data_IF_225219785093
#
_entry.id   IF_225219785093
#
_cell.length_a   1.000
_cell.length_b   1.000
_cell.length_c   1.000
_cell.angle_alpha   90.00
_cell.angle_beta   90.00
_cell.angle_gamma   90.00
#
_symmetry.space_group_name_H-M   'P 1'
#
loop_
_entity.id
_entity.type
_entity.pdbx_description
1 polymer ?
#
# COMPACT_ATOMS: atom_id res chain seq x y z
N UNK A 1 27.39 -28.93 -32.35
CA UNK A 1 27.70 -28.89 -31.07
C UNK A 1 29.02 -27.74 -31.14
N UNK A 2 29.44 -27.62 -32.33
CA UNK A 2 30.50 -25.82 -32.24
C UNK A 2 30.03 -25.07 -31.71
N UNK A 3 28.84 -24.73 -32.54
CA UNK A 3 27.87 -23.50 -32.24
C UNK A 3 27.65 -23.00 -30.57
N UNK A 4 27.29 -23.85 -30.07
CA UNK A 4 27.18 -24.03 -28.98
C UNK A 4 28.15 -23.59 -27.79
N UNK A 5 29.72 -24.14 -28.07
CA UNK A 5 30.57 -24.10 -27.16
C UNK A 5 31.20 -22.38 -27.45
N UNK A 6 31.02 -22.13 -29.18
CA UNK A 6 31.64 -20.75 -29.11
C UNK A 6 30.42 -19.43 -28.46
N UNK A 7 29.10 -19.84 -27.97
CA UNK A 7 27.97 -19.04 -27.62
C UNK A 7 28.36 -18.67 -26.22
N UNK A 8 28.80 -19.97 -25.69
CA UNK A 8 29.02 -19.95 -24.14
C UNK A 8 30.75 -19.48 -23.88
N UNK A 9 31.31 -19.71 -24.65
CA UNK A 9 32.95 -18.94 -24.44
C UNK A 9 32.54 -17.64 -24.37
N UNK A 10 31.94 -16.97 -25.35
CA UNK A 10 31.52 -15.51 -26.16
C UNK A 10 31.19 -14.72 -24.71
N UNK A 11 29.55 -15.53 -23.66
CA UNK A 11 29.21 -14.80 -22.85
C UNK A 11 29.73 -15.21 -21.79
N UNK A 12 30.84 -15.95 -21.51
CA UNK A 12 32.11 -16.22 -20.48
C UNK A 12 32.69 -15.10 -20.19
N UNK A 13 33.11 -14.80 -21.69
CA UNK A 13 33.91 -13.18 -21.82
C UNK A 13 33.33 -12.09 -21.44
N UNK A 14 31.69 -11.60 -21.90
CA UNK A 14 31.15 -10.80 -21.75
C UNK A 14 30.84 -10.74 -20.17
N UNK A 15 30.82 -12.00 -19.53
CA UNK A 15 30.39 -12.27 -18.09
C UNK A 15 31.81 -10.77 -17.40
N UNK A 16 32.97 -12.07 -17.94
CA UNK A 16 34.43 -11.19 -16.88
C UNK A 16 34.27 -9.55 -17.42
N UNK A 17 34.15 -9.41 -18.55
CA UNK A 17 34.15 -8.00 -18.88
C UNK A 17 33.37 -7.21 -17.95
N UNK A 18 32.12 -7.06 -17.98
CA UNK A 18 30.75 -6.69 -16.91
C UNK A 18 31.35 -6.69 -15.98
N UNK A 19 31.46 -7.76 -15.45
CA UNK A 19 32.20 -7.84 -13.63
C UNK A 19 33.28 -6.61 -13.64
N UNK A 20 34.33 -6.57 -14.34
CA UNK A 20 35.29 -5.31 -14.25
C UNK A 20 34.72 -4.03 -14.56
N UNK A 21 33.51 -4.14 -15.14
CA UNK A 21 33.21 -2.34 -15.48
C UNK A 21 32.54 -2.32 -14.16
N UNK A 22 31.63 -3.44 -13.57
CA UNK A 22 30.81 -2.61 -12.28
C UNK A 22 32.16 -2.76 -11.36
N UNK A 23 32.89 -3.31 -11.19
CA UNK A 23 34.63 -2.87 -9.92
C UNK A 23 34.78 -1.74 -10.15
N UNK A 24 35.31 -1.00 -11.83
CA UNK A 24 35.49 -0.17 -11.90
C UNK A 24 34.59 1.28 -12.18
N UNK A 25 33.34 1.24 -11.91
CA UNK A 25 32.28 2.04 -12.55
C UNK A 25 30.90 1.76 -11.37
N UNK A 26 31.06 1.52 -9.80
CA UNK A 26 30.25 0.67 -8.96
C UNK A 26 28.75 1.63 -9.43
N UNK A 27 28.99 2.83 -9.31
CA UNK A 27 27.81 3.95 -9.42
C UNK A 27 26.94 3.82 -10.33
N UNK A 28 27.48 3.16 -11.66
CA UNK A 28 26.71 2.79 -13.01
C UNK A 28 25.33 1.83 -13.23
N UNK A 29 24.25 2.36 -12.41
CA UNK A 29 23.41 1.28 -12.28
C UNK A 29 22.89 0.21 -13.73
N UNK A 30 23.03 0.90 -14.70
CA UNK A 30 23.05 0.02 -15.90
C UNK A 30 23.97 -0.94 -16.11
N UNK A 31 25.22 -0.95 -15.88
CA UNK A 31 26.11 -2.02 -15.96
C UNK A 31 25.60 -3.20 -15.14
N UNK A 32 24.89 -3.32 -13.69
CA UNK A 32 24.63 -3.99 -13.30
C UNK A 32 23.87 -4.77 -13.59
N UNK A 33 22.98 -4.13 -14.18
CA UNK A 33 21.75 -4.42 -15.11
C UNK A 33 22.10 -5.64 -15.81
N UNK A 34 22.88 -4.68 -16.65
CA UNK A 34 23.59 -5.99 -18.09
C UNK A 34 24.48 -6.94 -17.60
N UNK A 35 24.87 -6.76 -16.51
CA UNK A 35 26.05 -7.84 -15.87
C UNK A 35 24.90 -9.14 -15.33
N UNK A 36 23.37 -8.40 -14.39
CA UNK A 36 22.75 -9.82 -14.25
C UNK A 36 21.93 -10.46 -15.39
N UNK A 37 21.60 -9.52 -16.18
CA UNK A 37 21.15 -10.34 -17.47
C UNK A 37 21.82 -11.19 -18.42
N UNK A 38 22.91 -11.30 -18.30
CA UNK A 38 24.12 -11.69 -19.25
C UNK A 38 24.23 -13.01 -18.01
N UNK A 39 24.39 -12.96 -16.44
CA UNK A 39 24.36 -14.38 -16.14
C UNK A 39 23.64 -14.98 -15.38
N UNK A 40 21.99 -14.16 -15.59
CA UNK A 40 20.51 -14.80 -15.60
C UNK A 40 21.04 -15.97 -17.42
N UNK A 41 21.15 -15.42 -18.31
CA UNK A 41 21.25 -16.24 -19.57
C UNK A 41 22.11 -17.29 -19.58
N UNK A 42 23.47 -17.17 -18.62
CA UNK A 42 24.43 -18.28 -18.45
C UNK A 42 23.63 -19.23 -17.14
N UNK A 43 22.61 -19.20 -16.55
CA UNK A 43 22.31 -19.99 -15.93
C UNK A 43 22.77 -19.60 -14.26
N UNK A 44 23.55 -18.69 -14.18
CA UNK A 44 23.97 -18.49 -12.94
C UNK A 44 23.10 -17.53 -12.77
N UNK A 45 21.89 -17.65 -11.71
CA UNK A 45 21.05 -16.77 -10.84
C UNK A 45 21.10 -16.44 -9.81
N UNK A 46 21.88 -17.25 -9.54
CA UNK A 46 22.71 -16.75 -7.55
C UNK A 46 23.42 -15.22 -8.12
N UNK A 47 24.10 -15.87 -8.85
CA UNK A 47 25.18 -13.99 -8.84
C UNK A 47 24.36 -13.24 -10.09
N UNK A 48 23.18 -13.75 -10.92
CA UNK A 48 22.45 -12.69 -11.30
C UNK A 48 21.18 -11.76 -10.51
N UNK A 49 20.85 -12.73 -9.53
CA UNK A 49 19.87 -11.66 -8.58
C UNK A 49 20.68 -10.83 -7.78
N UNK A 50 22.13 -11.20 -7.70
CA UNK A 50 23.12 -10.08 -6.56
C UNK A 50 23.49 -9.04 -7.31
N UNK A 51 23.98 -9.17 -8.53
CA UNK A 51 23.93 -8.01 -9.75
C UNK A 51 22.62 -7.61 -10.00
N UNK A 52 21.47 -8.07 -10.19
CA UNK A 52 20.55 -6.84 -9.78
C UNK A 52 20.27 -6.45 -8.41
N UNK A 53 20.40 -6.70 -7.34
CA UNK A 53 20.46 -6.19 -6.23
C UNK A 53 21.54 -4.73 -6.41
N UNK A 54 22.84 -5.00 -6.90
CA UNK A 54 24.07 -3.79 -7.19
C UNK A 54 22.90 -3.05 -8.62
N UNK A 55 22.17 -3.31 -9.52
CA UNK A 55 21.47 -2.44 -9.77
C UNK A 55 20.41 -1.41 -9.31
N UNK A 56 19.61 -2.24 -8.02
CA UNK A 56 18.49 -1.36 -7.09
C UNK A 56 19.40 -0.50 -6.52
N UNK A 57 20.64 -0.88 -5.96
CA UNK A 57 21.72 0.04 -4.82
C UNK A 57 21.82 1.33 -5.51
N UNK A 58 22.46 1.16 -6.88
CA UNK A 58 23.06 2.39 -7.76
C UNK A 58 21.80 3.19 -8.43
N UNK A 59 20.63 2.89 -8.34
CA UNK A 59 19.41 3.30 -8.88
C UNK A 59 19.26 4.80 -8.86
N UNK A 60 19.84 5.31 -8.05
CA UNK A 60 19.65 6.80 -7.50
C UNK A 60 21.04 7.33 -8.36
N UNK A 61 21.33 6.61 -9.28
CA UNK A 61 22.18 7.56 -10.43
C UNK A 61 21.91 7.42 -11.70
N UNK A 62 20.63 6.66 -12.25
CA UNK A 62 19.42 7.10 -12.52
C UNK A 62 18.77 7.94 -13.16
N UNK A 63 18.98 8.76 -13.72
CA UNK A 63 18.28 9.89 -14.21
C UNK A 63 16.93 9.97 -14.95
N UNK A 64 16.56 8.72 -15.60
CA UNK A 64 15.43 8.13 -16.13
C UNK A 64 14.44 7.79 -14.75
N UNK A 65 14.63 7.00 -13.87
CA UNK A 65 14.77 6.29 -12.82
C UNK A 65 13.86 7.50 -11.83
N UNK A 66 15.10 8.65 -11.64
CA UNK A 66 14.83 9.61 -10.97
C UNK A 66 13.29 10.63 -10.92
N UNK A 67 13.51 10.66 -12.70
CA UNK A 67 12.37 11.39 -13.25
C UNK A 67 11.43 11.18 -12.95
N UNK A 68 11.06 9.47 -12.98
CA UNK A 68 9.99 8.93 -12.71
C UNK A 68 9.68 8.51 -11.31
N UNK A 69 10.44 8.78 -10.44
CA UNK A 69 10.09 8.40 -8.87
C UNK A 69 9.59 10.16 -8.90
N UNK A 70 10.19 11.53 -8.96
CA UNK A 70 10.06 12.59 -8.72
C UNK A 70 8.34 12.45 -9.31
N UNK A 71 7.63 12.21 -10.48
CA UNK A 71 6.43 12.28 -10.95
C UNK A 71 5.48 11.45 -10.37
N UNK A 72 6.02 10.43 -10.02
CA UNK A 72 5.11 9.51 -8.51
C UNK A 72 5.46 10.87 -7.48
N UNK A 73 6.12 11.21 -6.84
CA UNK A 73 6.01 11.86 -5.44
C UNK A 73 4.64 13.12 -5.47
N UNK A 74 5.15 13.51 -7.13
CA UNK A 74 4.09 14.54 -6.94
C UNK A 74 2.71 13.85 -7.74
N UNK A 75 2.34 13.12 -8.01
CA UNK A 75 1.23 12.44 -8.29
C UNK A 75 1.23 12.23 -9.83
N UNK A 76 1.84 12.79 -10.75
CA UNK A 76 1.91 12.74 -12.04
C UNK A 76 1.93 11.54 -12.37
N UNK A 77 0.53 10.84 -12.44
CA UNK A 77 0.16 9.11 -12.58
C UNK A 77 0.54 9.14 -13.86
N UNK A 78 0.04 9.86 -15.07
CA UNK A 78 0.26 9.63 -16.31
C UNK A 78 1.54 9.76 -16.92
N UNK A 79 2.22 10.79 -16.51
CA UNK A 79 3.37 10.86 -16.68
C UNK A 79 4.89 9.91 -16.05
N UNK A 80 4.46 9.32 -14.90
CA UNK A 80 5.36 8.27 -14.12
C UNK A 80 5.18 7.18 -15.22
N UNK A 81 4.27 6.45 -15.56
CA UNK A 81 3.34 5.49 -16.54
C UNK A 81 4.13 5.68 -17.84
N UNK A 82 3.95 6.97 -18.56
CA UNK A 82 4.84 6.96 -19.75
C UNK A 82 5.82 6.88 -19.69
N UNK A 83 6.81 7.00 -18.66
CA UNK A 83 8.46 7.20 -18.25
C UNK A 83 8.68 5.76 -17.89
N UNK A 84 8.36 4.74 -17.20
CA UNK A 84 8.40 3.65 -16.76
C UNK A 84 8.03 2.51 -17.87
N UNK A 85 7.01 2.84 -18.65
CA UNK A 85 6.88 1.72 -19.64
C UNK A 85 8.17 2.30 -20.78
N UNK A 86 8.59 3.31 -21.15
CA UNK A 86 9.27 3.65 -21.94
C UNK A 86 11.07 3.04 -21.82
N UNK A 87 10.89 3.48 -20.74
CA UNK A 87 12.46 2.30 -19.53
C UNK A 87 12.35 1.40 -19.97
N UNK A 88 11.62 0.52 -19.40
CA UNK A 88 11.07 -0.91 -20.17
C UNK A 88 11.29 -1.66 -21.23
N UNK A 89 10.28 -0.58 -21.98
CA UNK A 89 10.79 -1.24 -23.38
C UNK A 89 12.47 -0.90 -23.77
N UNK A 90 12.90 -0.66 -23.23
CA UNK A 90 14.90 -0.71 -23.56
C UNK A 90 15.55 -1.54 -22.78
N UNK A 91 14.90 -1.62 -21.28
CA UNK A 91 15.69 -2.17 -20.24
C UNK A 91 13.90 -3.33 -19.97
N UNK A 92 13.74 -4.41 -20.22
CA UNK A 92 12.69 -5.28 -19.61
C UNK A 92 12.85 -5.78 -18.25
N UNK A 93 14.24 -5.87 -17.67
CA UNK A 93 14.52 -6.39 -16.62
C UNK A 93 15.18 -5.61 -15.54
N UNK A 94 14.52 -4.48 -16.12
CA UNK A 94 15.15 -3.04 -14.77
C UNK A 94 14.08 -3.14 -13.47
N UNK A 95 14.23 -3.93 -13.01
CA UNK A 95 13.69 -4.46 -11.58
C UNK A 95 13.03 -3.42 -10.48
N UNK A 96 13.92 -2.19 -10.98
CA UNK A 96 13.39 -1.22 -10.07
C UNK A 96 12.58 -0.40 -10.86
N UNK A 97 12.39 0.20 -12.37
CA UNK A 97 11.65 0.21 -13.36
C UNK A 97 10.00 -0.75 -12.76
N UNK A 98 10.36 -1.91 -12.41
CA UNK A 98 9.24 -3.05 -12.95
C UNK A 98 8.32 -2.59 -11.59
N UNK A 99 9.26 -2.19 -10.09
CA UNK A 99 8.67 -2.38 -8.85
C UNK A 99 7.67 -0.91 -8.84
N UNK A 100 8.20 0.03 -9.71
CA UNK A 100 7.51 1.35 -9.40
C UNK A 100 6.23 1.41 -10.33
N UNK A 101 6.53 0.72 -11.16
CA UNK A 101 5.47 0.42 -12.68
C UNK A 101 3.93 -0.10 -11.77
N UNK A 102 4.83 -0.89 -10.48
CA UNK A 102 3.50 -2.00 -10.37
C UNK A 102 2.96 -0.59 -8.83
N UNK A 103 3.45 -0.23 -8.66
CA UNK A 103 3.34 1.11 -8.27
C UNK A 103 2.17 2.19 -8.68
N UNK A 104 2.58 2.81 -10.03
CA UNK A 104 1.45 3.07 -10.69
C UNK A 104 0.78 2.54 -10.90
N UNK A 105 0.77 1.19 -10.82
CA UNK A 105 -0.72 -0.05 -11.34
C UNK A 105 -1.32 0.28 -9.76
N UNK A 106 -1.32 0.29 -8.93
CA UNK A 106 -1.68 0.17 -7.85
C UNK A 106 -2.42 1.42 -7.34
N UNK A 107 -1.76 2.58 -7.45
CA UNK A 107 -2.41 4.18 -7.59
C UNK A 107 -3.90 4.27 -8.86
N UNK A 108 -3.57 3.38 -9.99
CA UNK A 108 -4.81 3.42 -11.00
C UNK A 108 -5.79 2.04 -10.76
N UNK A 109 -5.52 1.23 -9.65
CA UNK A 109 -6.81 0.39 -9.00
C UNK A 109 -6.72 -1.03 -9.61
N UNK A 110 -5.25 -1.19 -10.50
CA UNK A 110 -5.40 -2.39 -11.16
C UNK A 110 -4.01 -3.04 -10.55
N UNK A 111 -4.55 -4.04 -9.79
CA UNK A 111 -3.84 -4.81 -8.62
C UNK A 111 -3.11 -6.13 -9.10
N UNK A 112 -4.15 -6.59 -10.22
CA UNK A 112 -3.70 -7.62 -10.71
C UNK A 112 -2.86 -7.34 -11.23
N UNK A 113 -2.29 -5.97 -12.24
CA UNK A 113 -1.31 -6.14 -13.26
C UNK A 113 -0.18 -5.49 -11.97
N UNK A 114 -0.15 -5.27 -11.10
CA UNK A 114 0.40 -5.15 -9.95
C UNK A 114 1.19 -6.02 -9.71
N UNK A 115 0.53 -6.75 -9.60
CA UNK A 115 0.74 -8.60 -8.97
C UNK A 115 1.66 -9.35 -9.60
N UNK A 116 1.28 -9.00 -10.69
CA UNK A 116 2.21 -9.42 -12.23
C UNK A 116 3.36 -8.94 -11.80
N UNK A 117 3.54 -7.81 -12.06
CA UNK A 117 4.51 -7.07 -12.07
C UNK A 117 5.81 -6.96 -10.97
N UNK A 118 5.41 -7.53 -9.61
CA UNK A 118 6.32 -7.91 -8.70
C UNK A 118 6.62 -8.85 -8.23
N UNK A 119 5.82 -10.34 -9.02
CA UNK A 119 6.23 -11.38 -9.05
C UNK A 119 7.32 -11.53 -9.85
N UNK A 120 7.07 -10.91 -11.14
CA UNK A 120 8.29 -10.37 -11.86
C UNK A 120 9.73 -10.16 -11.56
N UNK A 121 9.31 -8.99 -10.58
CA UNK A 121 10.53 -8.45 -10.17
C UNK A 121 10.75 -9.17 -9.32
N UNK A 122 10.38 -9.76 -8.47
CA UNK A 122 11.44 -11.05 -7.03
C UNK A 122 11.66 -12.17 -7.57
N UNK A 123 10.81 -12.58 -8.81
CA UNK A 123 12.14 -13.77 -9.75
C UNK A 123 13.14 -13.03 -10.35
N UNK A 124 13.64 -11.91 -10.78
CA UNK A 124 14.81 -11.67 -11.14
C UNK A 124 15.84 -11.33 -9.93
N UNK A 125 15.60 -10.56 -9.04
CA UNK A 125 15.72 -10.14 -7.58
C UNK A 125 14.98 -10.52 -6.41
N UNK A 126 14.96 -11.96 -5.99
CA UNK A 126 14.44 -12.15 -4.57
C UNK A 126 14.62 -11.63 -3.22
N UNK A 127 16.28 -11.06 -3.62
CA UNK A 127 16.45 -10.23 -1.86
C UNK A 127 15.95 -8.44 -2.18
N UNK A 128 15.08 -7.97 -3.16
CA UNK A 128 14.60 -6.73 -3.22
C UNK A 128 13.75 -6.76 -2.14
N UNK A 129 14.01 -6.22 -1.22
CA UNK A 129 12.96 -6.15 -0.03
C UNK A 129 11.67 -5.61 -0.30
N UNK A 130 11.88 -3.84 -1.16
CA UNK A 130 11.13 -3.03 -1.15
C UNK A 130 10.03 -3.41 -2.30
N UNK A 131 10.74 -4.67 -3.61
CA UNK A 131 9.40 -4.94 -3.98
C UNK A 131 8.41 -6.23 -3.34
N UNK A 132 9.50 -6.94 -2.19
CA UNK A 132 8.82 -7.75 -1.87
C UNK A 132 7.69 -7.29 -0.70
N UNK A 133 7.81 -5.98 0.01
CA UNK A 133 7.04 -5.04 0.76
C UNK A 133 6.02 -4.54 -0.12
N UNK A 134 5.73 -4.02 -1.10
CA UNK A 134 4.39 -3.83 -2.21
C UNK A 134 4.28 -5.18 -2.59
N UNK A 135 5.01 -6.22 -3.00
CA UNK A 135 3.82 -7.52 -3.27
C UNK A 135 2.96 -7.60 -2.15
N UNK A 136 3.33 -8.16 -0.93
CA UNK A 136 2.69 -8.30 0.36
C UNK A 136 1.56 -7.11 0.27
N UNK A 137 1.53 -5.82 0.20
CA UNK A 137 0.59 -5.03 0.33
C UNK A 137 -0.30 -5.24 -0.88
N UNK A 138 0.25 -6.09 -2.23
CA UNK A 138 -1.02 -6.19 -3.27
C UNK A 138 -1.61 -7.17 -2.86
N UNK A 139 -0.55 -8.50 -2.27
CA UNK A 139 -1.42 -9.53 -2.38
C UNK A 139 -2.59 -9.54 -0.76
N UNK A 140 -2.45 -8.56 0.05
CA UNK A 140 -3.64 -8.11 0.38
C UNK A 140 -4.77 -7.49 0.01
N UNK A 141 -4.25 -6.72 -0.95
CA UNK A 141 -5.69 -5.82 -1.27
C UNK A 141 -6.16 -7.19 -2.81
N UNK A 142 -5.73 -8.42 -2.90
CA UNK A 142 -6.33 -9.08 -3.97
C UNK A 142 -7.07 -10.40 -3.45
N UNK A 143 -6.76 -10.20 -2.05
CA UNK A 143 -7.14 -10.94 -0.86
C UNK A 143 -6.50 -12.29 -0.90
N UNK A 144 -5.33 -12.36 -0.92
CA UNK A 144 -4.23 -13.45 -0.82
C UNK A 144 -3.95 -13.35 0.28
N UNK A 145 -4.43 -13.36 1.52
CA UNK A 145 -3.61 -12.88 2.79
C UNK A 145 -2.34 -13.96 3.38
N UNK A 146 -2.61 -15.18 2.69
CA UNK A 146 -1.74 -16.09 3.89
C UNK A 146 -0.52 -15.91 2.69
N UNK A 147 -0.52 -15.52 1.36
CA UNK A 147 0.74 -15.76 0.66
C UNK A 147 1.29 -14.33 1.42
N UNK A 148 0.51 -12.89 1.14
CA UNK A 148 1.17 -12.10 2.00
C UNK A 148 1.54 -11.88 3.61
N UNK A 149 1.15 -13.02 4.09
CA UNK A 149 1.58 -13.48 5.53
C UNK A 149 3.30 -14.07 5.13
N UNK A 150 3.24 -14.99 4.35
CA UNK A 150 4.92 -15.78 3.86
C UNK A 150 5.76 -14.46 3.49
N UNK A 151 5.39 -13.97 2.44
CA UNK A 151 6.49 -12.83 2.20
C UNK A 151 6.65 -11.80 3.22
N UNK A 152 5.42 -11.55 4.46
CA UNK A 152 5.95 -10.75 5.53
C UNK A 152 6.88 -11.29 6.37
N UNK A 153 6.96 -12.77 6.55
CA UNK A 153 7.83 -13.17 7.12
C UNK A 153 9.25 -13.26 7.01
N UNK A 154 9.06 -13.12 5.58
CA UNK A 154 10.77 -13.45 5.16
C UNK A 154 11.72 -12.30 4.81
N UNK A 155 10.18 -10.67 5.46
CA UNK A 155 11.13 -9.53 5.19
C UNK A 155 11.08 -9.22 7.29
N UNK A 156 10.91 -9.90 7.75
CA UNK A 156 10.55 -9.58 9.06
C UNK A 156 11.61 -11.01 9.46
N UNK A 157 11.86 -11.90 8.96
CA UNK A 157 13.44 -12.66 9.14
C UNK A 157 14.75 -11.53 8.76
N UNK A 158 14.60 -10.57 7.92
CA UNK A 158 15.70 -10.11 8.00
C UNK A 158 15.50 -8.69 8.66
N UNK A 159 14.72 -7.93 8.98
CA UNK A 159 14.10 -6.91 9.99
C UNK A 159 12.97 -7.06 10.66
N UNK A 160 13.02 -7.99 12.14
CA UNK A 160 12.28 -8.50 13.22
C UNK A 160 11.56 -7.43 13.47
N UNK A 161 11.92 -6.35 13.86
CA UNK A 161 11.96 -4.40 14.39
C UNK A 161 10.70 -3.71 13.30
N UNK A 162 10.93 -3.83 12.03
CA UNK A 162 10.44 -2.85 11.06
C UNK A 162 9.40 -2.76 11.41
N UNK A 163 8.58 -1.65 11.65
CA UNK A 163 7.04 -1.07 12.10
C UNK A 163 6.26 -1.40 11.04
N UNK A 164 6.39 -0.81 10.07
CA UNK A 164 5.67 -0.70 8.55
C UNK A 164 5.26 -2.57 8.00
N UNK A 165 6.21 -3.59 8.33
CA UNK A 165 6.26 -4.84 7.90
C UNK A 165 5.30 -5.57 9.37
N UNK A 166 5.58 -5.03 10.86
CA UNK A 166 4.85 -5.32 11.48
C UNK A 166 3.30 -5.10 11.19
N UNK A 167 3.35 -3.57 11.33
CA UNK A 167 1.89 -3.56 10.94
C UNK A 167 1.25 -3.87 9.40
N UNK A 168 1.70 -4.54 8.45
CA UNK A 168 1.24 -4.99 7.50
C UNK A 168 1.07 -6.29 7.84
N UNK A 169 2.15 -7.10 8.76
CA UNK A 169 1.65 -8.22 9.01
C UNK A 169 -0.16 -8.72 9.94
N UNK A 170 -0.34 -7.66 11.27
CA UNK A 170 -1.39 -7.70 11.70
C UNK A 170 -2.23 -7.20 10.35
N UNK A 171 -2.49 -6.59 9.80
CA UNK A 171 -3.38 -6.31 8.39
C UNK A 171 -3.61 -7.56 8.03
N UNK A 172 -2.93 -8.25 7.49
CA UNK A 172 -3.11 -9.53 6.53
C UNK A 172 -3.59 -10.66 7.97
N UNK A 173 -3.63 -10.65 8.95
CA UNK A 173 -3.24 -11.52 10.26
C UNK A 173 -5.17 -11.25 10.60
N UNK A 174 -5.60 -9.87 10.40
CA UNK A 174 -7.23 -9.43 10.17
C UNK A 174 -7.89 -10.04 9.20
N UNK A 175 -7.58 -10.16 7.78
CA UNK A 175 -7.85 -10.78 6.71
C UNK A 175 -8.04 -12.59 6.96
N UNK A 176 -7.10 -13.14 7.35
CA UNK A 176 -7.09 -14.28 8.05
C UNK A 176 -7.67 -14.63 8.97
N UNK A 177 -8.77 -13.76 9.89
CA UNK A 177 -9.63 -13.52 10.96
C UNK A 177 -8.56 -14.06 12.44
N UNK A 178 -7.39 -14.33 12.32
CA UNK A 178 -6.01 -13.80 13.48
C UNK A 178 -6.19 -12.59 14.19
N UNK A 179 -7.50 -12.46 14.67
CA UNK A 179 -7.59 -10.93 15.27
C UNK A 179 -6.56 -10.99 16.37
N UNK A 180 -6.73 -11.96 17.24
CA UNK A 180 -5.93 -11.76 18.95
C UNK A 180 -4.33 -11.68 18.40
N UNK A 181 -3.52 -12.43 17.56
CA UNK A 181 -2.07 -12.12 17.66
C UNK A 181 -1.80 -10.65 16.85
N UNK A 182 -3.02 -10.40 15.53
CA UNK A 182 -3.15 -9.22 15.21
C UNK A 182 -3.23 -7.75 16.17
N UNK A 183 -4.21 -7.78 17.13
CA UNK A 183 -3.73 -7.12 18.39
C UNK A 183 -2.48 -7.16 19.61
N UNK A 184 -2.06 -8.28 19.35
CA UNK A 184 -0.86 -8.33 20.49
C UNK A 184 0.36 -7.78 19.07
N UNK A 185 0.38 -7.84 18.10
CA UNK A 185 1.18 -6.84 17.13
C UNK A 185 1.05 -5.10 17.58
N UNK A 186 -0.29 -4.93 17.27
CA UNK A 186 -0.81 -3.40 17.42
C UNK A 186 -0.52 -2.86 18.84
N UNK A 187 -0.78 -3.92 19.97
CA UNK A 187 -0.02 -3.17 21.44
C UNK A 187 1.05 -3.05 21.13
N UNK A 188 1.97 -4.07 21.17
CA UNK A 188 3.38 -3.87 21.01
C UNK A 188 4.08 -2.51 19.78
N UNK A 189 3.28 -2.32 19.21
CA UNK A 189 3.07 -1.07 17.54
C UNK A 189 3.17 0.25 19.05
N UNK A 190 2.00 0.06 19.73
CA UNK A 190 1.05 1.44 20.19
C UNK A 190 2.02 1.95 21.21
N UNK A 191 2.64 0.75 22.16
CA UNK A 191 3.80 1.13 23.14
C UNK A 191 5.41 1.29 22.19
N UNK A 192 5.55 1.31 21.47
CA UNK A 192 6.86 1.52 20.66
C UNK A 192 6.34 2.62 20.09
N UNK A 193 5.54 3.03 19.45
CA UNK A 193 5.41 4.66 18.79
C UNK A 193 4.05 4.68 19.11
N UNK A 194 3.61 5.80 20.34
CA UNK A 194 2.64 5.71 20.65
C UNK A 194 1.37 7.27 20.21
N UNK A 195 2.64 7.78 19.36
CA UNK A 195 1.96 8.97 18.94
C UNK A 195 1.44 8.71 17.80
N UNK A 196 1.39 7.52 16.92
CA UNK A 196 0.68 7.18 15.48
C UNK A 196 -0.52 6.80 15.91
N UNK A 197 -1.25 7.93 15.53
CA UNK A 197 -2.56 8.23 15.55
C UNK A 197 -3.07 6.54 14.55
N UNK A 198 -3.05 6.31 13.67
CA UNK A 198 -3.04 5.51 12.26
C UNK A 198 -3.11 3.93 13.12
N UNK A 199 -1.70 4.01 13.84
CA UNK A 199 -1.67 2.64 14.61
C UNK A 199 -3.24 2.16 15.60
N UNK A 200 -3.36 3.41 16.37
CA UNK A 200 -4.16 3.27 17.51
C UNK A 200 -5.75 2.68 16.59
N UNK A 201 -5.92 3.38 15.15
CA UNK A 201 -7.40 3.22 14.69
C UNK A 201 -7.11 1.31 13.94
N UNK A 202 -6.21 1.17 13.91
CA UNK A 202 -6.38 -0.07 13.68
C UNK A 202 -6.41 -0.83 14.71
N UNK A 203 -5.55 -0.88 15.82
CA UNK A 203 -5.96 -1.81 17.26
C UNK A 203 -7.39 -1.46 17.33
N UNK A 204 -8.00 -0.69 17.10
CA UNK A 204 -9.64 -0.56 17.23
C UNK A 204 -10.48 -0.83 16.17
N UNK A 205 -9.42 -1.21 15.26
CA UNK A 205 -10.46 -2.15 14.29
C UNK A 205 -10.72 -3.51 14.27
N UNK A 206 -9.16 -4.14 14.66
CA UNK A 206 -8.88 -5.66 15.11
C UNK A 206 -9.64 -5.49 16.62
N UNK A 207 -9.72 -4.51 17.24
CA UNK A 207 -10.50 -5.01 18.35
C UNK A 207 -11.74 -5.38 18.71
N UNK A 208 -12.51 -4.08 17.96
CA UNK A 208 -14.10 -4.33 17.07
C UNK A 208 -13.81 -5.52 16.79
N UNK A 209 -13.18 -5.86 15.48
CA UNK A 209 -13.79 -7.10 15.42
C UNK A 209 -13.69 -8.70 15.98
N UNK A 210 -12.78 -8.44 16.72
CA UNK A 210 -12.48 -10.01 17.54
C UNK A 210 -13.60 -9.89 19.16
N UNK A 211 -14.72 -8.36 19.18
CA UNK A 211 -15.65 -8.57 20.44
C UNK A 211 -15.05 -7.53 21.15
N UNK A 212 -13.62 -7.27 21.24
CA UNK A 212 -13.30 -6.51 22.64
C UNK A 212 -14.03 -4.95 22.23
N UNK A 213 -15.23 -4.77 22.69
CA UNK A 213 -15.77 -3.19 22.52
C UNK A 213 -14.88 -2.11 23.57
N UNK A 214 -15.23 -2.42 24.68
CA UNK A 214 -14.47 -1.20 25.25
C UNK A 214 -12.72 -1.40 24.83
N UNK A 215 -12.37 -2.41 24.35
CA UNK A 215 -10.70 -1.80 23.61
C UNK A 215 -10.38 -0.85 22.65
N UNK A 216 -11.72 -1.75 21.62
CA UNK A 216 -11.63 -0.70 20.92
C UNK A 216 -12.21 0.81 20.92
N UNK A 217 -12.94 1.51 21.75
CA UNK A 217 -13.22 2.49 22.39
C UNK A 217 -12.28 3.43 22.89
N UNK A 218 -11.40 2.82 23.42
CA UNK A 218 -10.09 3.27 23.99
C UNK A 218 -9.42 3.54 23.34
N UNK A 219 -9.11 2.61 22.11
CA UNK A 219 -8.33 2.71 21.26
C UNK A 219 -8.87 3.79 19.97
N UNK A 220 -10.02 3.81 19.52
CA UNK A 220 -10.36 5.10 18.52
C UNK A 220 -10.23 6.46 19.44
N UNK A 221 -11.03 6.47 21.03
CA UNK A 221 -10.61 7.67 21.41
C UNK A 221 -8.84 8.22 21.79
N UNK A 222 -8.40 7.27 22.40
CA UNK A 222 -6.63 7.70 21.66
C UNK A 222 -6.15 8.59 20.32
N UNK A 223 -7.03 7.22 19.48
CA UNK A 223 -6.61 8.27 17.90
C UNK A 223 -6.90 9.73 17.78
N UNK A 224 -8.57 9.76 18.54
CA UNK A 224 -8.75 11.36 18.61
C UNK A 224 -8.03 12.07 19.42
N UNK A 225 -7.67 11.88 20.22
CA UNK A 225 -6.90 12.28 21.51
C UNK A 225 -5.38 13.50 20.60
N UNK A 226 -4.95 12.53 19.70
CA UNK A 226 -3.51 12.19 18.88
C UNK A 226 -3.78 13.27 17.42
N UNK A 227 -5.12 12.92 17.22
CA UNK A 227 -4.89 13.41 15.70
C UNK A 227 -6.76 13.64 15.82
N UNK A 228 -7.50 15.08 16.40
CA UNK A 228 -9.00 15.77 16.48
C UNK A 228 -9.51 15.38 14.82
N UNK A 229 -8.45 15.57 13.89
CA UNK A 229 -9.11 15.75 12.53
C UNK A 229 -9.09 14.19 11.74
N UNK A 230 -8.80 13.26 12.67
CA UNK A 230 -9.16 11.74 12.10
C UNK A 230 -10.42 11.33 12.31
N UNK A 231 -11.07 12.04 10.61
CA UNK A 231 -12.84 11.22 10.93
C UNK A 231 -13.03 9.88 10.66
N UNK A 232 -12.07 9.11 10.29
CA UNK A 232 -12.44 7.45 10.65
C UNK A 232 -12.60 7.11 12.18
N UNK A 233 -11.59 7.86 12.71
CA UNK A 233 -12.31 7.34 14.19
C UNK A 233 -13.63 7.74 14.99
N UNK A 234 -13.72 8.97 14.65
CA UNK A 234 -15.57 9.36 15.03
C UNK A 234 -16.54 8.63 14.20
N UNK A 235 -16.23 7.78 12.95
CA UNK A 235 -16.70 7.40 12.49
C UNK A 235 -17.32 5.77 13.04
N UNK A 236 -15.73 5.45 13.45
CA UNK A 236 -16.00 4.04 14.02
C UNK A 236 -16.80 4.16 15.11
N UNK A 237 -16.41 5.22 16.46
CA UNK A 237 -17.35 5.33 17.34
C UNK A 237 -18.78 5.56 17.12
N UNK A 238 -19.45 6.05 15.97
CA UNK A 238 -20.49 6.40 15.68
C UNK A 238 -21.06 4.83 15.43
N UNK A 239 -20.24 3.83 14.34
CA UNK A 239 -20.51 2.49 13.78
C UNK A 239 -20.95 1.39 15.02
N UNK A 240 -20.54 1.74 16.61
CA UNK A 240 -20.75 0.92 17.76
C UNK A 240 -21.88 0.87 18.21
N UNK A 241 -23.50 1.96 18.06
CA UNK A 241 -23.95 1.93 17.95
C UNK A 241 -24.68 1.76 19.82
N UNK A 242 -23.67 1.38 20.96
CA UNK A 242 -23.49 1.50 22.02
C UNK A 242 -22.69 2.96 22.53
N UNK A 243 -21.79 3.16 21.52
CA UNK A 243 -20.91 4.61 22.21
C UNK A 243 -21.99 5.63 22.09
N UNK A 244 -21.74 6.87 22.89
CA UNK A 244 -22.36 7.97 23.06
C UNK A 244 -21.02 9.55 23.31
N UNK A 245 -21.32 10.24 22.13
CA UNK A 245 -20.37 11.08 21.85
C UNK A 245 -21.06 12.35 23.37
N UNK A 246 -19.91 12.92 23.80
CA UNK A 246 -20.39 14.13 24.92
C UNK A 246 -20.40 15.26 24.04
N UNK A 247 -20.45 16.61 24.71
CA UNK A 247 -20.31 17.63 24.47
C UNK A 247 -18.95 18.34 23.84
N UNK A 248 -17.99 17.30 24.59
CA UNK A 248 -16.13 17.61 24.35
C UNK A 248 -16.18 17.27 22.65
N UNK A 249 -16.92 16.15 22.41
CA UNK A 249 -16.70 15.31 21.05
C UNK A 249 -17.54 16.48 20.13
N UNK A 250 -18.32 16.86 20.44
CA UNK A 250 -19.50 17.74 19.26
C UNK A 250 -18.13 18.72 19.23
N UNK A 251 -18.09 19.63 20.13
CA UNK A 251 -17.27 20.77 20.03
C UNK A 251 -15.74 20.36 18.85
N UNK A 252 -15.40 19.73 19.61
CA UNK A 252 -13.73 18.56 18.05
C UNK A 252 -14.42 18.56 16.98
N UNK A 253 -15.69 17.79 16.86
CA UNK A 253 -16.06 17.44 15.37
C UNK A 253 -16.50 18.83 14.71
N UNK A 254 -16.93 19.91 15.16
CA UNK A 254 -17.50 20.94 14.43
C UNK A 254 -16.47 22.07 14.32
N UNK A 255 -14.96 21.75 15.22
CA UNK A 255 -14.12 22.78 14.93
C UNK A 255 -13.46 22.01 13.55
N UNK A 256 -12.96 20.82 13.74
CA UNK A 256 -12.48 20.08 12.98
C UNK A 256 -13.00 20.41 11.38
N UNK A 257 -14.67 20.52 11.41
CA UNK A 257 -15.56 20.61 10.33
C UNK A 257 -15.06 22.27 9.70
N UNK A 258 -15.37 22.92 10.33
CA UNK A 258 -14.60 24.09 9.87
C UNK A 258 -13.30 24.93 9.48
N UNK A 259 -12.11 24.04 9.29
CA UNK A 259 -11.22 24.06 8.80
C UNK A 259 -11.19 24.07 7.28
N UNK A 260 -10.93 24.65 6.35
CA UNK A 260 -10.91 24.40 5.11
C UNK A 260 -9.79 23.69 4.63
N UNK A 261 -8.92 23.14 5.62
CA UNK A 261 -7.86 22.05 4.49
C UNK A 261 -7.98 21.20 4.97
N UNK A 262 -8.86 20.81 6.16
CA UNK A 262 -9.84 19.55 6.29
C UNK A 262 -9.72 18.47 5.23
N UNK A 263 -9.29 17.10 4.89
CA UNK A 263 -9.53 16.25 3.78
C UNK A 263 -10.70 15.73 3.83
N UNK A 264 -10.90 15.69 2.32
CA UNK A 264 -12.34 15.38 2.17
C UNK A 264 -12.79 14.20 2.72
N UNK A 265 -11.70 12.61 2.53
CA UNK A 265 -12.81 11.77 3.20
C UNK A 265 -12.53 11.50 4.79
N UNK A 266 -11.97 12.50 5.89
CA UNK A 266 -12.25 12.87 7.47
C UNK A 266 -13.22 13.68 6.93
N UNK A 267 -13.51 14.52 6.53
CA UNK A 267 -14.82 15.81 6.19
C UNK A 267 -15.95 14.77 6.15
N UNK A 268 -16.12 13.93 5.77
CA UNK A 268 -17.20 13.04 4.77
C UNK A 268 -17.66 11.83 6.17
N UNK A 269 -16.70 11.57 6.61
CA UNK A 269 -16.80 10.78 8.02
C UNK A 269 -17.35 11.58 9.24
N UNK A 270 -16.17 12.77 9.54
CA UNK A 270 -17.21 13.68 10.93
C UNK A 270 -18.53 13.90 10.72
N UNK A 271 -18.61 14.19 9.59
CA UNK A 271 -20.17 14.65 8.90
C UNK A 271 -21.45 13.66 9.46
N UNK A 272 -21.17 12.30 8.49
CA UNK A 272 -21.56 11.23 9.27
C UNK A 272 -21.76 10.70 11.17
N UNK A 273 -20.68 11.16 11.86
CA UNK A 273 -20.21 11.08 13.21
C UNK A 273 -20.85 11.88 14.07
N UNK A 274 -20.78 12.83 13.28
CA UNK A 274 -21.66 14.28 13.78
C UNK A 274 -22.94 14.45 13.64
N UNK A 275 -23.71 13.84 12.17
CA UNK A 275 -25.25 13.07 12.52
C UNK A 275 -25.32 12.65 12.99
N UNK A 276 -24.84 11.07 13.72
CA UNK A 276 -25.34 10.01 14.93
C UNK A 276 -25.56 10.57 15.71
N UNK A 277 -24.17 11.59 16.09
CA UNK A 277 -24.07 12.17 17.53
C UNK A 277 -25.96 13.11 17.72
N UNK A 278 -25.86 13.72 16.70
CA UNK A 278 -27.06 14.95 17.21
C UNK A 278 -28.50 13.93 17.27
N UNK A 279 -28.04 13.04 15.96
CA UNK A 279 -29.48 11.97 16.47
C UNK A 279 -30.00 11.50 17.44
N UNK A 280 -28.85 11.02 18.50
CA UNK A 280 -28.51 10.45 19.86
C UNK A 280 -29.39 11.12 20.37
N UNK A 281 -28.64 12.59 20.43
CA UNK A 281 -29.56 13.64 21.39
C UNK A 281 -31.28 14.51 20.88
N UNK A 282 -31.65 13.65 19.82
CA UNK A 282 -33.23 13.58 19.09
C UNK A 282 -32.82 15.54 18.33
N UNK A 283 -31.36 15.83 17.98
CA UNK A 283 -31.21 17.25 17.37
C UNK A 283 -31.72 16.58 15.67
N UNK A 284 -32.68 16.19 15.59
CA UNK A 284 -32.95 15.37 14.22
C UNK A 284 -32.89 16.43 12.98
N UNK A 285 -33.15 17.54 13.35
CA UNK A 285 -32.89 18.68 12.18
C UNK A 285 -31.57 18.51 11.38
N UNK A 286 -31.13 19.16 12.60
CA UNK A 286 -29.13 19.48 12.63
C UNK A 286 -28.87 18.00 11.95
N UNK A 287 -29.25 17.05 12.56
CA UNK A 287 -28.68 15.26 12.16
C UNK A 287 -28.98 15.54 10.62
N UNK A 288 -30.02 15.46 10.33
CA UNK A 288 -30.37 15.51 8.79
C UNK A 288 -29.46 16.56 7.79
N UNK A 289 -29.19 17.66 8.32
CA UNK A 289 -28.15 18.20 7.71
C UNK A 289 -26.93 17.99 7.70
N UNK A 290 -26.48 17.22 8.51
CA UNK A 290 -24.81 16.75 8.61
C UNK A 290 -24.79 15.00 7.78
N UNK A 291 -25.68 14.40 7.98
CA UNK A 291 -26.37 13.43 6.85
C UNK A 291 -26.30 13.77 5.73
N UNK A 292 -27.00 15.13 5.35
CA UNK A 292 -27.44 15.30 4.24
C UNK A 292 -25.56 15.54 2.98
N UNK A 293 -25.17 16.67 3.90
CA UNK A 293 -23.86 17.04 3.98
C UNK A 293 -22.97 16.07 3.52
N UNK A 294 -22.67 14.98 4.85
CA UNK A 294 -22.15 13.75 4.60
C UNK A 294 -22.46 12.55 3.00
N UNK A 295 -23.71 12.80 2.65
CA UNK A 295 -23.91 11.61 1.65
C UNK A 295 -23.41 12.50 0.66
N UNK A 296 -23.96 13.95 0.47
CA UNK A 296 -23.01 15.32 -1.16
C UNK A 296 -21.70 14.80 -1.32
N UNK A 297 -20.76 14.79 0.30
CA UNK A 297 -19.60 14.76 -0.25
C UNK A 297 -18.91 13.28 -0.60
N UNK A 298 -19.88 12.50 -0.02
CA UNK A 298 -19.38 10.80 -0.56
C UNK A 298 -19.88 10.74 -1.95
N UNK A 299 -21.06 11.44 -2.48
CA UNK A 299 -21.57 11.13 -3.90
C UNK A 299 -20.10 11.93 -4.82
N UNK A 300 -19.24 13.07 -4.43
CA UNK A 300 -18.15 13.71 -5.26
C UNK A 300 -17.28 12.64 -5.10
N UNK A 301 -17.18 11.53 -4.26
CA UNK A 301 -16.25 10.70 -3.89
C UNK A 301 -16.02 9.73 -4.74
N UNK A 302 -17.66 9.35 -4.95
CA UNK A 302 -17.63 7.61 -5.91
C UNK A 302 -18.94 7.78 -7.09
N UNK A 303 -18.94 8.50 -8.16
CA UNK A 303 -19.83 8.48 -8.72
C UNK A 303 -20.29 7.61 -8.98
N UNK A 304 -22.04 7.90 -8.65
CA UNK A 304 -23.00 7.23 -8.94
C UNK A 304 -24.18 7.44 -9.68
N UNK A 305 -24.46 6.35 -10.61
CA UNK A 305 -25.30 6.09 -11.75
C UNK A 305 -26.38 5.36 -11.88
N UNK A 306 -27.69 5.83 -10.93
CA UNK A 306 -28.84 5.31 -11.24
C UNK A 306 -29.01 4.38 -11.82
N UNK A 307 -28.86 5.40 -13.54
CA UNK A 307 -28.78 4.30 -14.89
C UNK A 307 -28.20 3.45 -15.11
N UNK A 308 -26.51 3.22 -15.16
CA UNK A 308 -25.97 2.20 -15.18
C UNK A 308 -25.92 0.79 -13.85
N UNK A 309 -26.14 1.52 -12.19
CA UNK A 309 -26.64 0.58 -12.00
C UNK A 309 -28.29 -0.72 -12.47
N UNK A 310 -29.14 0.46 -12.79
CA UNK A 310 -30.60 -0.02 -13.38
C UNK A 310 -30.10 -1.58 -14.38
N UNK A 311 -29.10 -0.82 -15.54
CA UNK A 311 -28.78 -1.40 -16.82
C UNK A 311 -27.66 -3.08 -16.36
N UNK A 312 -26.95 -2.83 -15.45
CA UNK A 312 -26.29 -3.97 -14.47
C UNK A 312 -27.37 -4.97 -13.99
N UNK A 313 -28.64 -4.46 -12.76
CA UNK A 313 -29.59 -5.11 -12.60
C UNK A 313 -30.36 -5.92 -13.94
N UNK A 314 -30.69 -4.97 -14.63
CA UNK A 314 -31.74 -6.17 -15.66
C UNK A 314 -30.63 -6.87 -16.32
N UNK A 315 -29.35 -6.64 -16.85
CA UNK A 315 -28.70 -7.62 -17.54
C UNK A 315 -28.07 -8.39 -16.61
N UNK A 316 -27.99 -8.64 -15.20
CA UNK A 316 -28.17 -9.60 -14.04
C UNK A 316 -29.62 -10.53 -14.18
N UNK A 317 -30.22 -10.77 -14.07
CA UNK A 317 -31.96 -10.81 -14.37
C UNK A 317 -31.89 -12.02 -15.90
N UNK A 318 -30.98 -11.09 -16.87
CA UNK A 318 -31.23 -12.23 -17.95
C UNK A 318 -29.92 -13.07 -18.38
N UNK A 319 -29.33 -13.09 -17.43
CA UNK A 319 -27.81 -13.99 -17.56
C UNK A 319 -28.36 -15.02 -15.89
N UNK A 320 -29.57 -14.81 -15.13
CA UNK A 320 -30.00 -16.22 -14.08
C UNK A 320 -31.58 -15.99 -14.83
#
# INVERSE_FOLDING_TARGET
>A
MTVAVDEKVSLGVAVASLRQAAARSPKEPQVWRILADHLDVSGDREAAATAYLGHVHYAIHDPALMAAAAALNDNRIPEAEARLRQQLKQAPTDVVAIRMLAEVAMRLDRAEDAERLLERCLELAPGFDAARHNYAIVLNRVNKPQEALAELERLLGTDPANPAYRNLKAVALCHTGDYQTAIDIYDALTRAYPAQAPIWLSLGHAAKTAGQTERAIAAYRKCIELDPEFGEAYWSLANLKTFRFDEAHLVAMRQALARADLRHEHRTCIEFALGKALEDRAAYRESFEHYANGNTLRLEMIPYSAKDTSVRLQRARETY
#
